data_IF_681808528665
#
_entry.id   IF_681808528665
#
_cell.length_a   1.000
_cell.length_b   1.000
_cell.length_c   1.000
_cell.angle_alpha   90.00
_cell.angle_beta   90.00
_cell.angle_gamma   90.00
#
_symmetry.space_group_name_H-M   'P 1'
#
loop_
_entity.id
_entity.type
_entity.pdbx_description
1 polymer ?
#
# COMPACT_ATOMS: atom_id res chain seq x y z
N UNK A 1 -18.00 -1.53 -11.49
CA UNK A 1 -17.09 -0.80 -11.96
C UNK A 1 -15.60 -0.68 -11.90
N UNK A 2 -14.74 -0.24 -12.88
CA UNK A 2 -13.25 -0.62 -13.12
C UNK A 2 -12.46 0.01 -12.08
N UNK A 3 -11.48 -0.71 -11.62
CA UNK A 3 -10.57 0.11 -10.96
C UNK A 3 -9.77 1.28 -12.12
N UNK A 4 -9.11 2.42 -11.84
CA UNK A 4 -8.41 2.92 -12.23
C UNK A 4 -7.00 2.64 -12.43
N UNK A 5 -6.08 2.70 -13.49
CA UNK A 5 -4.91 2.25 -13.13
C UNK A 5 -4.10 3.17 -14.07
N UNK A 6 -2.96 3.65 -12.23
CA UNK A 6 -1.74 4.70 -12.50
C UNK A 6 -1.03 4.42 -12.47
N UNK A 7 0.35 4.85 -13.22
CA UNK A 7 1.48 5.10 -13.59
C UNK A 7 1.81 6.20 -12.69
N UNK A 8 2.64 6.55 -12.13
CA UNK A 8 2.82 7.90 -11.06
C UNK A 8 4.09 8.70 -12.03
N UNK A 9 4.35 9.72 -11.48
CA UNK A 9 5.86 10.28 -11.98
C UNK A 9 6.88 9.71 -11.54
N UNK A 10 6.30 9.28 -10.71
CA UNK A 10 7.81 8.82 -9.29
C UNK A 10 8.12 6.95 -9.80
N UNK A 11 7.01 6.60 -10.71
CA UNK A 11 7.65 5.41 -11.06
C UNK A 11 6.75 4.07 -10.06
N UNK A 12 5.72 4.83 -9.02
CA UNK A 12 4.57 3.71 -8.47
C UNK A 12 3.83 3.71 -9.70
N UNK A 13 3.26 1.86 -9.39
CA UNK A 13 1.97 1.34 -10.15
C UNK A 13 1.07 1.14 -8.84
N UNK A 14 -0.38 2.04 -9.11
CA UNK A 14 -1.50 1.44 -8.11
C UNK A 14 -2.70 1.21 -8.98
N UNK A 15 -3.29 1.09 -8.33
CA UNK A 15 -5.05 0.85 -8.96
C UNK A 15 -5.93 0.88 -7.87
N UNK A 16 -6.73 2.36 -8.28
CA UNK A 16 -7.67 2.77 -7.17
C UNK A 16 -9.37 2.47 -7.59
N UNK A 17 -10.17 3.08 -6.98
CA UNK A 17 -11.84 3.38 -7.07
C UNK A 17 -12.01 3.72 -5.97
N UNK A 18 -12.73 4.88 -6.27
CA UNK A 18 -13.22 6.13 -5.33
C UNK A 18 -12.96 6.02 -4.42
N UNK A 19 -11.70 7.04 -5.38
CA UNK A 19 -10.76 8.05 -4.42
C UNK A 19 -11.63 8.61 -3.41
N UNK A 20 -11.17 8.77 -2.31
CA UNK A 20 -11.77 9.69 -0.80
C UNK A 20 -10.72 10.12 -0.30
N UNK A 21 -10.14 11.58 -0.57
CA UNK A 21 -9.25 12.04 0.47
C UNK A 21 -9.29 11.97 1.78
N UNK A 22 -10.71 11.77 2.33
CA UNK A 22 -10.72 11.85 3.64
C UNK A 22 -9.75 10.74 4.75
N UNK A 23 -10.29 9.93 3.62
CA UNK A 23 -10.30 7.97 3.93
C UNK A 23 -10.08 7.21 3.07
N UNK A 24 -8.99 6.59 3.11
CA UNK A 24 -8.72 5.75 2.21
C UNK A 24 -8.21 4.13 2.25
N UNK A 25 -8.32 3.00 1.62
CA UNK A 25 -8.04 1.62 2.53
C UNK A 25 -7.20 1.78 1.74
N UNK A 26 -5.79 1.20 1.95
CA UNK A 26 -4.84 0.97 1.24
C UNK A 26 -3.66 -0.92 1.47
N UNK A 27 -3.68 -1.19 0.46
CA UNK A 27 -3.24 -2.71 0.24
C UNK A 27 -2.57 -2.80 -0.08
N UNK A 28 -1.25 -3.35 1.04
CA UNK A 28 0.00 -3.73 0.99
C UNK A 28 0.66 -5.29 0.37
N UNK A 29 1.06 -5.67 -0.65
CA UNK A 29 1.12 -7.04 -0.72
C UNK A 29 2.50 -7.83 -0.52
N UNK A 30 2.60 -8.97 -0.68
CA UNK A 30 3.80 -9.36 -0.20
C UNK A 30 5.13 -9.89 -0.95
N UNK A 31 5.99 -10.15 0.07
CA UNK A 31 7.51 -9.76 -1.00
C UNK A 31 7.25 -11.41 -2.14
N UNK A 32 7.70 -10.97 -3.28
CA UNK A 32 7.43 -11.59 -4.31
C UNK A 32 6.15 -11.89 -5.37
N UNK A 33 5.54 -10.84 -4.42
CA UNK A 33 3.97 -10.95 -5.25
C UNK A 33 3.59 -9.31 -5.80
N UNK A 34 2.80 -9.10 -6.13
CA UNK A 34 2.39 -8.06 -6.56
C UNK A 34 0.33 -7.41 -6.34
N UNK A 35 -0.01 -6.32 -6.61
CA UNK A 35 -1.07 -6.15 -6.48
C UNK A 35 -2.45 -7.08 -7.16
N UNK A 36 -2.02 -8.01 -7.42
CA UNK A 36 -3.12 -8.87 -8.45
C UNK A 36 -3.33 -10.28 -6.94
N UNK A 37 -2.86 -10.30 -6.06
CA UNK A 37 -3.01 -11.21 -4.81
C UNK A 37 -4.22 -10.58 -4.38
N UNK A 38 -4.74 -9.13 -4.36
CA UNK A 38 -5.83 -8.83 -4.14
C UNK A 38 -6.67 -9.12 -4.71
N UNK A 39 -6.90 -9.98 -5.85
CA UNK A 39 -8.01 -9.99 -6.80
C UNK A 39 -9.51 -10.06 -5.94
N UNK A 40 -9.51 -10.59 -4.80
CA UNK A 40 -10.94 -11.40 -4.21
C UNK A 40 -11.17 -9.78 -3.53
N UNK A 41 -9.81 -9.47 -3.43
CA UNK A 41 -10.69 -8.36 -2.48
C UNK A 41 -10.99 -6.80 -2.75
N UNK A 42 -10.35 -6.54 -4.60
CA UNK A 42 -10.91 -5.96 -5.44
C UNK A 42 -12.07 -6.06 -6.16
N UNK A 43 -12.84 -7.35 -5.72
CA UNK A 43 -14.11 -7.44 -5.94
C UNK A 43 -14.85 -7.12 -4.94
N UNK A 44 -14.49 -7.46 -3.93
CA UNK A 44 -15.15 -7.38 -2.67
C UNK A 44 -15.71 -5.88 -2.08
N UNK A 45 -14.45 -4.86 -2.36
CA UNK A 45 -14.73 -3.47 -2.10
C UNK A 45 -14.99 -2.65 -3.02
N UNK A 46 -16.08 -3.04 -4.31
CA UNK A 46 -16.16 -2.56 -5.28
C UNK A 46 -16.71 -1.23 -5.10
N UNK A 47 -17.02 -1.02 -3.93
CA UNK A 47 -18.09 0.29 -3.38
C UNK A 47 -17.44 0.99 -2.27
N UNK A 48 -15.60 0.38 -2.23
CA UNK A 48 -15.35 1.71 -1.39
C UNK A 48 -14.30 2.39 -1.88
N UNK A 49 -13.53 3.14 -0.96
CA UNK A 49 -12.30 4.13 -1.61
C UNK A 49 -11.15 2.95 -1.13
N UNK A 50 -10.54 2.04 -1.86
CA UNK A 50 -9.37 1.46 -2.22
C UNK A 50 -8.48 1.96 -3.06
N UNK A 51 -7.09 1.57 -2.62
CA UNK A 51 -5.92 1.67 -3.46
C UNK A 51 -5.10 0.78 -3.12
N UNK A 52 -4.53 -0.32 -4.41
CA UNK A 52 -3.77 -1.25 -4.29
C UNK A 52 -2.35 -1.00 -5.25
N UNK A 53 -1.17 -1.01 -4.62
CA UNK A 53 0.06 -0.26 -5.04
C UNK A 53 0.98 -1.99 -5.22
N UNK A 54 1.80 -1.77 -5.82
CA UNK A 54 2.72 -2.49 -6.70
C UNK A 54 4.09 -1.67 -5.40
N UNK A 55 4.39 -2.68 -4.74
CA UNK A 55 5.68 -2.11 -4.01
C UNK A 55 7.02 -1.65 -4.76
N UNK A 56 7.87 -1.14 -4.53
CA UNK A 56 9.76 -0.67 -5.25
C UNK A 56 9.37 -2.24 -5.67
N UNK A 57 10.37 -2.45 -6.88
CA UNK A 57 10.59 -3.57 -7.00
C UNK A 57 10.56 -4.80 -7.48
N UNK A 58 8.90 -4.29 -7.43
CA UNK A 58 7.83 -5.31 -7.67
C UNK A 58 6.53 -4.83 -8.63
N UNK A 59 6.29 -6.03 -9.18
CA UNK A 59 5.39 -5.71 -10.55
C UNK A 59 5.41 -5.07 -11.52
N UNK A 60 4.67 -3.60 -11.40
CA UNK A 60 4.72 -2.77 -12.32
C UNK A 60 5.34 -1.41 -12.15
N UNK A 61 5.66 -1.29 -10.51
CA UNK A 61 6.58 -0.09 -9.91
C UNK A 61 8.03 -0.66 -9.67
N UNK A 62 8.39 1.07 -10.18
CA UNK A 62 9.99 0.94 -10.02
C UNK A 62 10.56 -0.38 -9.74
N UNK A 63 11.53 -0.32 -10.43
CA UNK A 63 12.83 -1.50 -10.10
C UNK A 63 14.17 -1.73 -9.92
N UNK A 64 14.45 -0.29 -10.21
CA UNK A 64 15.99 0.16 -10.24
C UNK A 64 16.72 -0.03 -8.59
N UNK A 65 16.18 -0.29 -7.63
CA UNK A 65 16.69 -0.16 -6.01
C UNK A 65 17.50 -1.22 -6.37
N UNK A 66 18.75 -0.99 -5.90
CA UNK A 66 19.40 -1.84 -5.35
C UNK A 66 19.32 -2.67 -4.04
N UNK A 67 18.93 -1.43 -3.29
CA UNK A 67 18.63 -2.45 -1.72
C UNK A 67 17.53 -1.49 -1.31
N UNK A 68 16.55 -2.39 -0.35
CA UNK A 68 15.70 -1.54 0.17
C UNK A 68 15.17 -1.86 1.75
N UNK A 69 15.01 -1.03 1.96
CA UNK A 69 14.84 -0.47 3.33
C UNK A 69 13.12 -0.29 3.93
N UNK A 70 12.82 -0.85 5.03
CA UNK A 70 11.51 -0.07 5.68
C UNK A 70 11.69 1.41 5.67
N UNK A 71 12.17 2.20 5.78
CA UNK A 71 12.55 3.85 5.30
C UNK A 71 11.94 4.05 3.55
N UNK A 72 12.92 2.93 2.86
CA UNK A 72 12.50 3.29 1.39
C UNK A 72 11.06 2.62 0.90
N UNK A 73 10.64 1.96 1.79
CA UNK A 73 9.45 1.34 1.45
C UNK A 73 7.61 2.39 2.29
N UNK A 74 8.63 2.58 3.19
CA UNK A 74 7.41 4.15 3.87
C UNK A 74 7.87 5.00 3.21
N UNK A 75 8.94 5.88 2.67
CA UNK A 75 8.30 6.95 1.81
C UNK A 75 7.71 6.53 0.62
N UNK A 76 7.77 5.49 -0.58
CA UNK A 76 6.72 5.12 -1.17
C UNK A 76 5.55 5.39 -0.95
N UNK A 77 4.72 4.58 0.60
CA UNK A 77 3.68 5.06 0.97
C UNK A 77 3.56 6.28 1.03
N UNK A 78 4.21 6.98 1.66
CA UNK A 78 4.00 8.48 2.19
C UNK A 78 4.11 9.20 0.60
N UNK A 79 4.38 9.34 -0.13
CA UNK A 79 4.85 9.76 -1.30
C UNK A 79 3.07 9.88 -2.07
N UNK A 80 2.72 8.42 -2.36
CA UNK A 80 1.37 7.95 -2.40
C UNK A 80 0.38 8.67 -2.10
N UNK A 81 0.09 8.82 -0.70
CA UNK A 81 -0.47 9.43 0.12
C UNK A 81 -0.44 11.22 -0.39
N UNK A 82 0.87 11.62 -0.03
CA UNK A 82 0.92 13.47 -0.27
C UNK A 82 0.14 13.48 -1.82
N UNK A 83 0.35 12.70 -2.78
CA UNK A 83 0.39 13.01 -4.28
C UNK A 83 -1.07 13.08 -4.34
N UNK A 84 -1.98 11.99 -3.93
CA UNK A 84 -3.38 11.82 -3.73
C UNK A 84 -3.65 12.69 -2.75
N UNK A 85 -3.34 13.86 -1.64
CA UNK A 85 -3.56 14.52 -1.09
C UNK A 85 -4.99 13.87 -0.04
N UNK A 86 -4.43 12.85 0.17
CA UNK A 86 -5.46 11.52 1.56
C UNK A 86 -5.08 12.39 2.58
N UNK A 87 -6.03 12.19 3.48
CA UNK A 87 -5.83 12.55 4.67
C UNK A 87 -5.49 11.65 6.02
N UNK A 88 -6.47 10.13 5.77
CA UNK A 88 -6.09 9.62 6.65
C UNK A 88 -6.48 8.12 5.86
N UNK A 89 -5.83 7.04 6.35
CA UNK A 89 -5.64 5.91 5.90
C UNK A 89 -5.95 4.48 6.41
N UNK A 90 -6.72 3.24 6.32
CA UNK A 90 -6.80 2.44 6.79
C UNK A 90 -5.43 1.28 6.00
N UNK A 91 -4.79 0.33 6.85
CA UNK A 91 -3.86 -0.29 6.21
C UNK A 91 -3.97 -1.88 6.24
N UNK A 92 -4.17 -2.39 4.91
CA UNK A 92 -4.09 -4.41 4.96
C UNK A 92 -2.95 -4.12 4.59
N UNK A 93 -1.99 -4.62 5.71
CA UNK A 93 -0.61 -5.42 5.15
C UNK A 93 -0.78 -7.33 4.76
N UNK A 94 -0.29 -7.64 4.09
CA UNK A 94 0.39 -9.12 4.42
C UNK A 94 1.63 -9.64 4.06
N UNK A 95 2.48 -10.65 4.69
CA UNK A 95 3.77 -10.75 5.54
C UNK A 95 4.54 -9.27 5.09
N UNK A 96 5.26 -9.42 4.37
CA UNK A 96 6.29 -8.06 4.80
C UNK A 96 5.51 -7.07 4.02
N UNK A 97 4.30 -6.78 3.80
CA UNK A 97 3.61 -5.68 3.63
C UNK A 97 2.67 -5.74 5.15
N UNK A 98 2.85 -6.58 6.13
CA UNK A 98 2.61 -6.09 7.29
C UNK A 98 3.60 -5.54 8.20
N UNK A 99 4.87 -5.72 7.99
CA UNK A 99 5.75 -5.33 8.60
C UNK A 99 6.04 -3.83 8.07
N UNK A 100 5.96 -3.55 7.07
CA UNK A 100 5.79 -2.01 6.34
C UNK A 100 4.99 -1.33 6.96
N UNK A 101 3.65 -1.94 6.53
CA UNK A 101 2.55 -0.97 7.58
C UNK A 101 2.73 -1.08 9.26
N UNK A 102 3.15 -1.53 9.66
CA UNK A 102 3.66 -1.43 11.26
C UNK A 102 4.64 -0.50 11.32
N UNK A 103 5.89 -0.52 10.42
CA UNK A 103 6.60 0.75 10.69
C UNK A 103 5.97 2.42 9.99
N UNK A 104 5.32 2.01 9.26
CA UNK A 104 4.27 3.30 8.35
C UNK A 104 3.32 3.91 10.07
N UNK A 105 2.63 2.87 10.22
CA UNK A 105 2.26 3.65 11.83
C UNK A 105 2.75 3.79 12.73
N UNK A 106 3.99 3.39 12.99
CA UNK A 106 4.85 3.56 14.07
C UNK A 106 5.31 5.19 13.92
N UNK A 107 5.72 5.64 12.66
CA UNK A 107 6.11 6.50 12.16
C UNK A 107 5.30 7.79 11.56
N UNK A 108 3.95 7.23 11.69
CA UNK A 108 3.08 8.63 10.98
C UNK A 108 1.70 7.90 11.64
N UNK A 109 2.00 7.70 12.74
CA UNK A 109 0.16 7.47 13.22
C UNK A 109 -1.10 8.10 13.24
N UNK A 110 -0.33 9.36 13.08
CA UNK A 110 -1.31 10.20 13.04
C UNK A 110 -2.14 10.03 11.51
N UNK A 111 -1.36 9.47 10.50
CA UNK A 111 -1.94 9.37 9.25
C UNK A 111 -3.17 8.12 8.85
N UNK A 112 -3.01 7.47 10.03
CA UNK A 112 -3.33 6.01 10.03
C UNK A 112 -4.67 5.85 11.01
N UNK A 113 -6.00 5.55 10.27
CA UNK A 113 -7.04 5.06 10.91
C UNK A 113 -7.03 3.94 11.41
N UNK A 114 -6.71 2.68 10.77
CA UNK A 114 -7.02 1.53 11.07
C UNK A 114 -5.28 0.55 10.35
N UNK A 115 -5.48 -0.56 11.23
CA UNK A 115 -4.19 -1.41 10.61
C UNK A 115 -4.60 -2.56 10.63
N UNK A 116 -4.73 -3.12 9.72
CA UNK A 116 -5.13 -5.03 9.70
C UNK A 116 -4.03 -5.79 9.19
N UNK A 117 -3.25 -6.58 10.00
CA UNK A 117 -1.89 -7.63 9.66
C UNK A 117 -2.42 -8.68 9.33
N UNK A 118 -2.04 -9.11 8.07
CA UNK A 118 -2.66 -10.64 7.57
C UNK A 118 -0.87 -11.30 7.70
N UNK A 119 -1.36 -12.91 8.35
CA UNK A 119 0.47 -13.61 7.90
C UNK A 119 1.16 -12.52 8.51
N UNK A 120 1.37 -11.75 9.57
CA UNK A 120 2.72 -11.25 9.69
C UNK A 120 3.45 -11.72 10.72
N UNK A 121 4.88 -12.08 10.24
CA UNK A 121 5.67 -12.62 10.98
C UNK A 121 6.14 -11.58 12.05
N UNK A 122 6.43 -12.19 13.10
CA UNK A 122 7.18 -11.04 14.20
C UNK A 122 8.31 -12.13 14.92
N UNK A 123 9.10 -11.32 15.23
CA UNK A 123 10.62 -12.26 14.99
C UNK A 123 10.78 -12.48 16.63
N UNK A 124 11.43 -14.02 17.04
CA UNK A 124 11.37 -14.13 18.41
C UNK A 124 12.59 -13.58 18.47
N UNK A 125 13.31 -13.48 19.65
CA UNK A 125 14.74 -13.29 20.37
C UNK A 125 14.96 -14.90 20.60
#
# INVERSE_FOLDING_TARGET
MTLKKIRDSHGNYYELKNLNTSLMTIFIHGVGLDNTMWFPQKEYFNDKSVLFYDLLNHGQSNGDFKELSFDIYNNQLLNLIEDLKIEKINIVGFSIGALIAQHFTNKFYNKVNKLVLIGSVYKRS
#
